data_IF_921079713864
#
_entry.id   IF_921079713864
#
_cell.length_a   1.000
_cell.length_b   1.000
_cell.length_c   1.000
_cell.angle_alpha   90.00
_cell.angle_beta   90.00
_cell.angle_gamma   90.00
#
_symmetry.space_group_name_H-M   'P 1'
#
loop_
_entity.id
_entity.type
_entity.pdbx_description
1 polymer ?
#
# COMPACT_ATOMS: atom_id res chain seq x y z
N UNK A 1 26.83 -7.75 -9.52
CA UNK A 1 25.67 -6.67 -8.97
C UNK A 1 25.77 -6.40 -7.82
N UNK A 2 25.45 -4.83 -7.55
CA UNK A 2 25.89 -4.03 -6.08
C UNK A 2 24.76 -4.61 -5.67
N UNK A 3 25.20 -4.00 -4.35
CA UNK A 3 23.79 -4.29 -2.99
C UNK A 3 23.02 -3.20 -3.38
N UNK A 4 22.87 -1.73 -4.01
CA UNK A 4 22.33 -0.75 -4.74
C UNK A 4 21.02 -1.14 -5.34
N UNK A 5 20.76 -2.78 -6.14
CA UNK A 5 20.36 -2.73 -7.46
C UNK A 5 18.98 -3.26 -7.23
N UNK A 6 19.26 -4.22 -5.92
CA UNK A 6 18.02 -4.78 -5.36
C UNK A 6 17.04 -3.78 -4.92
N UNK A 7 16.75 -2.66 -4.45
CA UNK A 7 15.82 -2.01 -4.04
C UNK A 7 15.22 -0.66 -5.41
N UNK A 8 15.68 -0.94 -6.09
CA UNK A 8 15.77 0.17 -7.34
C UNK A 8 14.51 -0.41 -8.49
N UNK A 9 14.35 -1.54 -8.26
CA UNK A 9 12.51 -2.54 -9.02
C UNK A 9 11.54 -1.85 -8.68
N UNK A 10 11.09 -0.87 -7.00
CA UNK A 10 10.25 -0.97 -6.79
C UNK A 10 9.12 0.46 -8.02
N UNK A 11 9.34 -0.21 -9.27
CA UNK A 11 9.01 1.03 -10.61
C UNK A 11 8.33 -0.31 -11.72
N UNK A 12 8.30 -1.44 -11.17
CA UNK A 12 7.60 -2.50 -12.15
C UNK A 12 6.14 -2.17 -11.43
N UNK A 13 5.57 -1.97 -11.40
CA UNK A 13 3.71 -2.13 -11.27
C UNK A 13 2.84 -0.58 -11.63
N UNK A 14 3.04 -0.47 -13.07
CA UNK A 14 1.96 0.36 -13.87
C UNK A 14 2.02 -0.41 -15.18
N UNK A 15 0.78 -0.66 -15.44
CA UNK A 15 0.22 -0.93 -16.89
C UNK A 15 0.37 -2.59 -17.12
N UNK A 16 -0.64 -3.52 -16.99
CA UNK A 16 -1.25 -4.48 -17.80
C UNK A 16 -0.72 -5.37 -18.31
N UNK A 17 -0.97 -6.64 -17.74
CA UNK A 17 -1.05 -8.17 -18.25
C UNK A 17 -0.10 -8.94 -17.00
N UNK A 18 -0.84 -10.17 -16.56
CA UNK A 18 -0.44 -10.81 -15.99
C UNK A 18 0.84 -11.38 -16.77
N UNK A 19 1.54 -12.43 -15.68
CA UNK A 19 2.76 -12.56 -16.17
C UNK A 19 4.54 -11.68 -16.30
N UNK A 20 5.06 -11.49 -14.79
CA UNK A 20 5.82 -11.06 -14.65
C UNK A 20 7.37 -12.42 -13.76
N UNK A 21 7.60 -13.05 -14.76
CA UNK A 21 8.90 -14.05 -14.58
C UNK A 21 9.89 -13.29 -13.22
N UNK A 22 10.12 -13.46 -12.35
CA UNK A 22 11.64 -13.46 -11.86
C UNK A 22 12.33 -15.16 -11.34
N UNK A 23 12.70 -15.18 -13.02
CA UNK A 23 13.28 -15.99 -12.92
C UNK A 23 14.76 -16.08 -12.25
N UNK A 24 15.35 -16.78 -10.95
CA UNK A 24 16.22 -16.59 -10.47
C UNK A 24 17.48 -16.15 -10.13
N UNK A 25 17.51 -15.00 -9.25
CA UNK A 25 18.88 -14.51 -9.39
C UNK A 25 19.71 -14.99 -8.32
N UNK A 26 21.13 -15.49 -8.90
CA UNK A 26 21.71 -16.62 -8.68
C UNK A 26 21.56 -17.72 -7.96
N UNK A 27 22.34 -19.06 -8.77
CA UNK A 27 23.09 -20.19 -8.54
C UNK A 27 23.98 -19.97 -7.46
N UNK A 28 23.62 -20.46 -6.39
CA UNK A 28 24.98 -21.60 -5.89
C UNK A 28 25.45 -22.51 -6.47
N UNK A 29 26.39 -23.18 -6.32
CA UNK A 29 26.64 -24.32 -6.37
C UNK A 29 25.69 -25.49 -6.44
N UNK A 30 25.23 -24.98 -4.86
CA UNK A 30 23.94 -26.17 -4.61
C UNK A 30 22.83 -25.88 -4.65
N UNK A 31 22.71 -25.58 -5.71
CA UNK A 31 21.22 -25.53 -6.65
C UNK A 31 19.76 -25.12 -5.33
N UNK A 32 20.89 -23.98 -4.90
CA UNK A 32 19.73 -23.11 -3.50
C UNK A 32 19.58 -21.40 -4.39
N UNK A 33 18.95 -20.54 -4.31
CA UNK A 33 18.24 -19.25 -4.56
C UNK A 33 18.31 -18.56 -3.68
N UNK A 34 19.26 -17.23 -3.74
CA UNK A 34 19.45 -15.95 -2.63
C UNK A 34 18.20 -15.56 -2.73
N UNK A 35 17.07 -15.74 -3.37
CA UNK A 35 15.65 -15.13 -4.11
C UNK A 35 14.58 -15.81 -5.13
N UNK A 36 13.77 -16.29 -3.84
CA UNK A 36 12.57 -17.02 -5.05
C UNK A 36 11.31 -16.13 -5.31
N UNK A 37 10.53 -16.80 -6.31
CA UNK A 37 9.50 -16.22 -6.19
C UNK A 37 8.06 -17.57 -6.21
N UNK A 38 6.97 -17.16 -5.86
CA UNK A 38 6.04 -18.15 -6.43
C UNK A 38 4.65 -17.38 -6.57
N UNK A 39 3.80 -18.25 -7.04
CA UNK A 39 2.72 -17.75 -7.66
C UNK A 39 1.44 -18.73 -6.91
N UNK A 40 0.30 -18.72 -5.97
CA UNK A 40 -0.66 -19.05 -5.69
C UNK A 40 -2.02 -18.81 -5.69
N UNK A 41 -2.35 -19.19 -7.11
CA UNK A 41 -4.20 -19.18 -7.22
C UNK A 41 -4.92 -19.83 -6.41
N UNK A 42 -5.72 -18.87 -6.30
CA UNK A 42 -6.90 -19.29 -5.08
C UNK A 42 -7.86 -20.70 -5.42
N UNK A 43 -8.61 -20.68 -6.71
CA UNK A 43 -8.27 -22.06 -7.29
C UNK A 43 -7.88 -23.25 -6.96
N UNK A 44 -6.57 -23.29 -6.99
CA UNK A 44 -5.25 -24.13 -6.84
C UNK A 44 -5.28 -24.87 -5.50
N UNK A 45 -5.47 -23.39 -4.42
CA UNK A 45 -5.09 -23.71 -2.94
C UNK A 45 -6.61 -24.17 -2.66
N UNK A 46 -7.74 -23.76 -3.00
CA UNK A 46 -9.26 -24.55 -2.90
C UNK A 46 -8.87 -25.90 -2.72
N UNK A 47 -8.37 -26.18 -4.23
CA UNK A 47 -9.07 -27.51 -5.48
C UNK A 47 -8.00 -28.45 -4.84
N UNK A 48 -6.58 -27.78 -4.58
CA UNK A 48 -5.43 -28.58 -4.33
C UNK A 48 -4.46 -28.29 -3.18
N UNK A 49 -5.13 -27.61 -2.03
CA UNK A 49 -3.66 -27.64 -1.07
C UNK A 49 -3.07 -27.85 -0.12
N UNK A 50 -2.90 -29.38 -0.33
CA UNK A 50 -1.97 -30.20 -0.02
C UNK A 50 -0.72 -29.77 -1.31
N UNK A 51 -1.01 -30.03 -2.38
CA UNK A 51 0.20 -29.73 -3.42
C UNK A 51 0.56 -28.20 -3.51
N UNK A 52 -0.15 -27.15 -3.41
CA UNK A 52 0.53 -26.26 -3.38
C UNK A 52 1.05 -25.85 -2.02
N UNK A 53 0.53 -26.34 -0.96
CA UNK A 53 1.64 -26.31 0.40
C UNK A 53 2.95 -26.63 0.27
N UNK A 54 2.88 -28.57 -0.34
CA UNK A 54 4.45 -29.03 -0.42
C UNK A 54 4.83 -28.18 -1.73
N UNK A 55 5.01 -27.54 -2.90
CA UNK A 55 5.50 -26.83 -3.80
C UNK A 55 5.86 -25.34 -2.66
N UNK A 56 5.45 -24.98 -2.33
CA UNK A 56 5.35 -23.62 -1.39
C UNK A 56 6.85 -24.05 -0.10
N UNK A 57 6.71 -25.20 0.43
CA UNK A 57 7.70 -25.83 1.43
C UNK A 57 9.02 -26.33 0.43
N UNK A 58 9.20 -26.77 -0.83
CA UNK A 58 10.19 -27.05 -1.27
C UNK A 58 11.04 -25.80 -1.83
N UNK A 59 9.97 -25.06 -2.47
CA UNK A 59 10.42 -23.53 -2.69
C UNK A 59 11.64 -23.07 -1.31
N UNK A 60 10.48 -22.73 -0.37
CA UNK A 60 11.06 -22.31 0.97
C UNK A 60 11.88 -22.80 1.24
N UNK A 61 12.43 -24.46 1.15
CA UNK A 61 13.58 -24.88 1.56
C UNK A 61 14.80 -24.76 0.81
N UNK A 62 14.53 -24.72 -0.51
CA UNK A 62 15.21 -24.29 -1.87
C UNK A 62 15.70 -22.32 -1.64
N UNK A 63 15.27 -21.83 -0.89
CA UNK A 63 15.26 -20.27 -0.79
C UNK A 63 16.20 -19.80 0.74
N UNK A 64 17.49 -18.84 0.33
CA UNK A 64 18.30 -18.76 1.28
C UNK A 64 17.74 -17.62 2.09
N UNK A 65 17.52 -16.50 1.06
CA UNK A 65 17.04 -14.96 1.73
C UNK A 65 15.49 -14.61 2.01
N UNK A 66 15.08 -14.75 0.89
CA UNK A 66 13.80 -13.94 0.10
C UNK A 66 12.61 -15.14 -0.50
N UNK A 67 11.44 -15.06 0.15
CA UNK A 67 10.23 -15.88 -0.94
C UNK A 67 9.32 -14.49 -1.26
N UNK A 68 8.94 -14.72 -2.19
CA UNK A 68 8.17 -13.47 -2.68
C UNK A 68 6.98 -14.52 -3.17
N UNK A 69 5.65 -13.99 -2.43
CA UNK A 69 4.62 -15.07 -3.38
C UNK A 69 3.44 -14.03 -3.91
N UNK A 70 3.00 -14.62 -4.60
CA UNK A 70 1.90 -13.74 -5.26
C UNK A 70 0.82 -14.48 -5.50
N UNK A 71 -0.75 -13.59 -4.96
CA UNK A 71 -1.55 -14.39 -5.35
C UNK A 71 -2.83 -13.92 -5.83
N UNK A 72 -3.91 -14.85 -6.12
CA UNK A 72 -5.14 -14.06 -6.56
C UNK A 72 -6.31 -13.87 -5.58
N UNK A 73 -5.56 -14.66 -4.27
CA UNK A 73 -6.53 -14.57 -2.95
C UNK A 73 -6.57 -13.19 -1.95
N UNK A 74 -6.97 -12.08 -2.69
CA UNK A 74 -6.52 -10.77 -1.67
C UNK A 74 -6.89 -10.93 -0.56
N UNK A 75 -7.78 -11.60 -0.04
CA UNK A 75 -8.36 -12.26 1.24
C UNK A 75 -7.33 -12.65 2.20
N UNK A 76 -6.25 -12.06 2.78
CA UNK A 76 -4.92 -12.57 2.99
C UNK A 76 -4.90 -13.14 4.13
N UNK A 77 -6.03 -13.00 5.33
CA UNK A 77 -6.00 -13.82 6.62
C UNK A 77 -6.28 -15.06 6.77
N UNK A 78 -6.95 -16.22 5.76
CA UNK A 78 -6.83 -17.34 5.42
C UNK A 78 -5.25 -18.09 5.21
N UNK A 79 -4.54 -17.12 4.00
CA UNK A 79 -3.62 -17.57 2.85
C UNK A 79 -2.29 -17.37 4.27
N UNK A 80 -2.57 -16.36 4.67
CA UNK A 80 -1.22 -15.96 5.52
C UNK A 80 -1.20 -16.89 6.75
N UNK A 81 -2.54 -17.46 7.10
CA UNK A 81 -2.23 -18.10 8.76
C UNK A 81 -1.23 -19.87 8.22
N UNK A 82 -2.30 -19.96 6.58
CA UNK A 82 -1.91 -21.14 6.20
C UNK A 82 -0.39 -21.23 5.90
N UNK A 83 0.06 -20.40 5.54
CA UNK A 83 1.72 -19.89 4.73
C UNK A 83 2.59 -20.04 5.82
N UNK A 84 2.31 -19.44 7.04
CA UNK A 84 3.14 -19.31 8.33
C UNK A 84 3.15 -20.46 8.82
N UNK A 85 1.77 -21.48 9.21
CA UNK A 85 2.01 -22.47 9.31
C UNK A 85 3.18 -23.25 8.54
N UNK A 86 3.01 -23.55 7.90
CA UNK A 86 4.02 -24.20 6.49
C UNK A 86 5.16 -23.73 6.51
N UNK A 87 5.26 -22.03 6.34
CA UNK A 87 7.17 -21.56 6.12
C UNK A 87 7.86 -21.26 7.50
N UNK A 88 6.89 -21.32 8.45
CA UNK A 88 7.34 -20.79 10.25
C UNK A 88 7.75 -19.43 10.19
N UNK A 89 7.37 -18.73 9.10
CA UNK A 89 7.52 -17.34 9.52
C UNK A 89 6.99 -16.55 8.59
N UNK A 90 6.47 -15.24 9.12
CA UNK A 90 5.21 -14.50 9.08
C UNK A 90 5.20 -13.82 7.65
N UNK A 91 4.41 -13.55 6.80
CA UNK A 91 4.22 -12.86 5.52
C UNK A 91 4.36 -11.46 6.44
N UNK A 92 5.42 -10.82 4.96
CA UNK A 92 4.98 -9.09 5.15
C UNK A 92 4.39 -8.69 4.03
N UNK A 93 3.01 -8.59 4.01
CA UNK A 93 2.29 -7.60 2.91
C UNK A 93 3.29 -6.43 2.31
N UNK A 94 3.54 -6.53 0.80
CA UNK A 94 3.57 -5.73 0.17
C UNK A 94 2.65 -4.88 -0.71
N UNK A 95 1.88 -5.83 -0.76
CA UNK A 95 0.38 -5.41 -1.71
C UNK A 95 -0.84 -6.57 -1.45
N UNK A 96 -2.00 -5.48 -1.79
CA UNK A 96 -2.93 -6.70 -2.08
C UNK A 96 -2.70 -7.91 -2.85
N UNK A 97 -3.03 -8.98 -2.42
CA UNK A 97 -2.15 -10.14 -3.22
C UNK A 97 -0.53 -10.55 -3.11
N UNK A 98 0.01 -9.34 -2.38
CA UNK A 98 1.74 -9.62 -2.53
C UNK A 98 2.41 -9.73 -1.43
N UNK A 99 2.88 -10.73 -1.35
CA UNK A 99 3.54 -10.96 0.19
C UNK A 99 5.20 -11.36 0.03
N UNK A 100 5.80 -10.80 0.66
CA UNK A 100 7.19 -11.02 0.89
C UNK A 100 7.57 -12.18 2.06
N UNK A 101 8.63 -13.28 2.32
CA UNK A 101 8.72 -14.17 3.24
C UNK A 101 10.23 -14.24 3.20
N UNK A 102 10.50 -13.48 4.41
CA UNK A 102 11.84 -13.11 4.95
C UNK A 102 12.58 -14.67 5.86
N UNK A 103 13.82 -15.10 5.71
CA UNK A 103 14.53 -15.86 6.63
C UNK A 103 15.09 -15.07 7.06
N UNK A 104 15.71 -13.90 6.35
CA UNK A 104 16.69 -12.66 7.74
C UNK A 104 16.22 -11.87 7.85
N UNK A 105 15.80 -11.63 9.89
CA UNK A 105 14.98 -10.40 10.27
C UNK A 105 15.40 -9.05 9.67
N UNK A 106 16.82 -9.26 9.37
CA UNK A 106 17.62 -7.82 9.76
C UNK A 106 17.24 -7.16 7.87
N UNK A 107 17.08 -8.36 6.82
CA UNK A 107 16.48 -7.66 5.73
C UNK A 107 15.17 -7.47 5.77
N UNK A 108 13.93 -8.63 6.68
CA UNK A 108 12.75 -7.82 6.53
C UNK A 108 12.87 -6.26 7.33
N UNK A 109 13.72 -5.89 8.47
CA UNK A 109 13.56 -4.62 9.19
C UNK A 109 13.60 -3.89 8.01
N UNK A 110 14.79 -3.57 7.54
CA UNK A 110 15.46 -2.98 6.41
C UNK A 110 14.00 -2.69 5.37
N UNK A 111 13.57 -3.96 4.59
CA UNK A 111 12.45 -3.48 4.10
C UNK A 111 11.31 -2.99 4.51
N UNK A 112 11.14 -3.18 5.72
CA UNK A 112 9.78 -2.42 6.24
C UNK A 112 10.16 -1.04 6.18
N UNK A 113 11.37 -0.35 6.82
CA UNK A 113 11.92 0.72 7.24
C UNK A 113 11.78 1.88 5.39
N UNK A 114 12.19 1.08 4.52
CA UNK A 114 11.94 1.27 3.15
C UNK A 114 10.80 1.69 2.34
N UNK A 115 9.54 0.75 2.74
CA UNK A 115 8.36 1.14 2.68
C UNK A 115 8.52 2.41 2.96
N UNK A 116 8.58 2.53 4.58
CA UNK A 116 7.91 3.95 5.15
C UNK A 116 8.80 5.34 4.77
N UNK A 117 10.03 5.17 4.26
CA UNK A 117 10.98 6.16 4.32
C UNK A 117 11.02 6.17 3.56
N UNK A 118 11.07 5.13 1.93
CA UNK A 118 11.87 5.49 0.86
C UNK A 118 13.28 5.52 0.49
N UNK A 119 13.87 5.40 -0.24
CA UNK A 119 14.92 5.28 -0.87
C UNK A 119 16.22 6.48 -0.69
N UNK A 120 15.67 7.66 -0.80
CA UNK A 120 16.44 8.58 -1.04
C UNK A 120 15.81 9.85 0.13
N UNK A 121 16.57 10.75 0.81
CA UNK A 121 16.16 11.93 1.69
C UNK A 121 14.93 11.46 3.12
N UNK A 122 15.02 10.57 3.53
CA UNK A 122 14.20 10.29 5.00
C UNK A 122 13.95 11.14 5.82
N UNK A 123 13.06 11.92 6.15
CA UNK A 123 13.01 13.26 7.17
C UNK A 123 12.94 12.30 8.44
N UNK A 124 12.81 13.47 9.67
CA UNK A 124 12.80 13.13 11.09
C UNK A 124 11.13 12.27 11.25
N UNK A 125 10.39 12.88 9.90
CA UNK A 125 9.00 12.37 10.56
C UNK A 125 8.79 11.08 10.01
N UNK A 126 9.66 10.40 8.35
CA UNK A 126 9.66 9.63 8.51
C UNK A 126 9.84 8.12 8.94
N UNK A 127 11.14 8.42 9.72
CA UNK A 127 12.00 7.54 10.99
C UNK A 127 11.46 7.68 12.06
N UNK A 128 10.40 8.52 12.14
CA UNK A 128 9.23 8.64 13.45
C UNK A 128 8.04 8.05 13.43
N UNK A 129 7.40 8.14 11.99
CA UNK A 129 6.38 7.07 11.58
C UNK A 129 7.17 5.53 11.98
N UNK A 130 8.08 5.30 10.78
CA UNK A 130 8.62 4.13 10.69
C UNK A 130 8.60 3.40 12.66
N UNK A 131 9.41 4.30 13.22
CA UNK A 131 9.18 3.68 14.73
C UNK A 131 8.11 3.31 15.35
N UNK A 132 7.30 4.24 15.45
CA UNK A 132 5.83 4.30 15.69
C UNK A 132 5.03 2.44 15.30
N UNK A 133 5.13 2.46 13.78
CA UNK A 133 4.55 1.11 13.33
C UNK A 133 5.64 0.08 13.72
N UNK A 134 6.50 0.20 13.58
CA UNK A 134 7.63 -0.95 14.08
C UNK A 134 7.54 -1.01 15.18
N UNK A 135 6.80 -0.41 16.47
CA UNK A 135 6.49 -0.80 17.69
C UNK A 135 5.20 -1.36 18.14
N UNK A 136 4.59 -0.93 17.20
CA UNK A 136 2.87 -1.88 17.51
C UNK A 136 2.92 -3.17 16.81
N UNK A 137 4.21 -3.42 16.15
CA UNK A 137 4.69 -5.30 15.67
C UNK A 137 5.30 -5.95 16.99
N UNK A 138 6.61 -5.43 17.71
CA UNK A 138 7.07 -5.70 18.43
C UNK A 138 7.74 -4.43 19.36
N UNK A 139 7.52 -4.45 20.49
CA UNK A 139 7.70 -3.53 21.13
C UNK A 139 9.08 -3.08 21.73
N UNK A 140 9.56 -4.45 21.44
CA UNK A 140 11.91 -4.31 21.58
C UNK A 140 12.20 -4.08 20.50
N UNK A 141 11.53 -3.53 19.31
CA UNK A 141 12.09 -3.40 18.19
C UNK A 141 13.68 -2.56 17.93
N UNK A 142 13.74 -1.34 19.01
CA UNK A 142 14.93 -0.99 18.86
C UNK A 142 15.94 -2.00 19.26
N UNK A 143 15.79 -2.60 20.07
CA UNK A 143 16.96 -3.85 20.42
C UNK A 143 17.32 -4.70 19.56
N UNK A 144 16.50 -5.43 19.00
CA UNK A 144 16.28 -6.49 17.51
C UNK A 144 16.61 -6.01 16.47
N UNK A 145 16.77 -4.88 16.01
CA UNK A 145 17.02 -3.73 15.18
C UNK A 145 18.46 -3.72 14.76
N UNK A 146 18.34 -4.18 13.16
CA UNK A 146 19.82 -3.90 12.34
C UNK A 146 20.64 -2.94 12.83
N UNK A 147 22.15 -2.61 12.93
CA UNK A 147 22.93 -1.56 13.43
C UNK A 147 22.59 -0.27 12.22
N UNK A 148 22.45 -0.86 10.99
CA UNK A 148 22.21 0.42 10.02
C UNK A 148 20.90 1.26 10.37
N UNK A 149 20.04 0.51 10.53
CA UNK A 149 18.89 1.32 11.13
C UNK A 149 18.82 2.21 12.77
N UNK A 150 19.41 1.54 13.19
CA UNK A 150 19.82 2.10 14.42
C UNK A 150 20.53 3.39 14.78
N UNK A 151 21.80 3.28 13.30
CA UNK A 151 22.50 4.91 13.22
C UNK A 151 21.42 5.28 12.40
N UNK A 152 20.55 5.39 11.67
CA UNK A 152 19.90 6.19 11.10
C UNK A 152 18.63 6.81 11.80
N UNK A 153 17.96 5.94 13.19
CA UNK A 153 16.84 6.43 14.11
C UNK A 153 18.02 7.17 15.09
N UNK A 154 19.11 6.98 15.32
CA UNK A 154 19.88 8.04 15.78
C UNK A 154 20.57 9.24 15.11
N UNK A 155 20.61 9.39 13.79
CA UNK A 155 21.08 10.24 12.90
C UNK A 155 19.56 11.56 13.22
N UNK A 156 18.24 10.95 12.77
CA UNK A 156 17.29 11.73 13.26
C UNK A 156 16.86 11.96 14.33
N UNK A 157 16.78 11.00 15.32
CA UNK A 157 16.23 11.30 16.51
C UNK A 157 16.84 11.49 17.71
N UNK A 158 18.19 11.74 17.64
CA UNK A 158 19.50 12.04 18.78
C UNK A 158 19.90 10.37 19.24
N UNK A 159 18.59 9.95 20.38
CA UNK A 159 18.97 8.46 20.78
C UNK A 159 17.87 7.67 20.93
N UNK A 160 18.11 6.35 21.10
CA UNK A 160 16.95 5.84 21.20
C UNK A 160 15.64 6.27 22.57
N UNK A 161 15.84 6.54 23.68
CA UNK A 161 15.22 7.06 24.57
C UNK A 161 13.97 7.84 23.96
N UNK A 162 15.04 9.06 23.41
CA UNK A 162 14.15 10.10 22.76
C UNK A 162 13.10 9.58 21.69
N UNK A 163 13.41 8.68 20.87
CA UNK A 163 13.02 8.47 19.79
C UNK A 163 11.46 7.39 20.07
N UNK A 164 11.84 6.50 21.52
CA UNK A 164 10.70 5.86 21.87
C UNK A 164 9.96 6.63 22.65
N UNK A 165 10.33 8.02 23.29
CA UNK A 165 9.70 8.60 24.27
C UNK A 165 8.71 9.58 22.69
N UNK A 166 8.76 9.65 21.89
CA UNK A 166 8.75 10.36 20.60
C UNK A 166 7.52 9.63 20.08
N UNK A 167 8.20 8.19 19.69
CA UNK A 167 6.86 7.29 19.01
C UNK A 167 6.03 7.23 19.92
N UNK A 168 6.04 7.04 21.15
CA UNK A 168 5.22 6.69 22.23
C UNK A 168 4.30 7.69 22.27
N UNK A 169 4.27 9.41 22.04
CA UNK A 169 3.63 10.40 22.13
C UNK A 169 2.67 10.14 20.84
N UNK A 170 2.87 9.92 19.61
CA UNK A 170 2.36 9.83 18.45
C UNK A 170 1.28 8.65 18.09
N UNK A 171 1.51 7.15 18.72
CA UNK A 171 1.04 6.28 18.77
C UNK A 171 -0.45 6.89 20.19
N UNK A 172 0.07 7.31 21.13
CA UNK A 172 -1.03 7.85 22.26
C UNK A 172 -1.94 9.17 21.43
N UNK A 173 -1.26 9.75 20.43
CA UNK A 173 -2.32 10.56 20.24
C UNK A 173 -3.11 10.03 18.79
N UNK A 174 -3.31 8.62 18.37
CA UNK A 174 -4.10 8.16 17.37
C UNK A 174 -4.84 7.28 18.21
N UNK A 175 -4.79 6.98 19.47
CA UNK A 175 -5.56 6.45 20.26
C UNK A 175 -7.01 7.76 20.88
N UNK A 176 -6.48 9.14 20.55
CA UNK A 176 -7.54 9.89 21.11
C UNK A 176 -9.08 9.88 20.67
N UNK A 177 -9.53 9.59 21.00
CA UNK A 177 -11.36 9.85 20.03
C UNK A 177 -11.23 11.17 19.75
N UNK A 178 -12.02 11.33 18.11
CA UNK A 178 -11.97 12.27 17.61
C UNK A 178 -11.01 12.83 16.80
N UNK A 179 -9.67 12.28 17.07
CA UNK A 179 -7.97 12.84 16.29
C UNK A 179 -8.02 12.41 14.89
N UNK A 180 -8.45 11.65 14.44
CA UNK A 180 -8.27 11.13 13.29
C UNK A 180 -9.25 12.05 12.56
N UNK A 181 -10.47 12.73 12.73
CA UNK A 181 -11.17 12.96 12.70
C UNK A 181 -10.53 14.87 12.67
N UNK A 182 -10.35 15.38 13.68
CA UNK A 182 -9.43 16.60 13.37
C UNK A 182 -8.15 16.87 12.63
N UNK A 183 -7.78 15.83 12.65
CA UNK A 183 -6.34 15.47 11.65
C UNK A 183 -6.71 15.85 10.35
N UNK A 184 -7.68 14.83 10.05
CA UNK A 184 -8.07 14.67 8.49
C UNK A 184 -8.96 16.17 8.40
N UNK A 185 -9.77 17.33 8.83
CA UNK A 185 -10.11 18.13 8.79
C UNK A 185 -8.95 19.93 8.66
N UNK A 186 -7.92 19.65 9.42
CA UNK A 186 -6.54 20.10 9.35
C UNK A 186 -6.28 20.23 8.23
N UNK A 187 -6.12 19.06 7.56
CA UNK A 187 -5.52 18.41 5.78
C UNK A 187 -5.75 19.35 4.70
N UNK A 188 -5.20 20.31 4.70
CA UNK A 188 -5.34 21.48 3.49
C UNK A 188 -5.81 20.78 1.66
N UNK A 189 -5.42 19.57 2.16
CA UNK A 189 -4.95 18.82 0.81
C UNK A 189 -5.97 17.83 0.55
N UNK A 190 -6.46 17.78 -0.80
CA UNK A 190 -7.08 16.19 -1.05
C UNK A 190 -8.86 16.94 -1.23
N UNK A 191 -9.59 15.79 -1.21
CA UNK A 191 -11.14 16.33 -0.99
C UNK A 191 -11.42 15.91 0.51
N UNK A 192 -12.66 16.62 0.91
CA UNK A 192 -13.43 16.32 2.37
C UNK A 192 -14.66 16.38 1.48
N UNK A 193 -15.37 15.39 2.28
CA UNK A 193 -16.67 15.61 3.05
C UNK A 193 -16.83 15.11 4.30
N UNK A 194 -17.97 15.09 4.72
CA UNK A 194 -18.66 14.93 6.07
C UNK A 194 -18.30 13.73 6.85
N UNK A 195 -18.02 12.53 6.17
CA UNK A 195 -17.36 11.19 6.71
C UNK A 195 -15.79 10.96 6.39
N UNK A 196 -15.18 11.73 5.48
CA UNK A 196 -14.24 11.32 4.93
C UNK A 196 -13.16 12.49 4.65
N UNK A 197 -11.98 11.60 4.72
CA UNK A 197 -11.01 12.77 3.98
C UNK A 197 -10.32 11.69 3.05
N UNK A 198 -10.23 12.33 1.62
CA UNK A 198 -10.23 11.19 -0.07
C UNK A 198 -8.18 11.79 0.06
N UNK A 199 -7.66 11.56 -0.81
CA UNK A 199 -6.28 11.68 -1.05
C UNK A 199 -5.82 10.76 -1.96
N UNK A 200 -4.73 10.74 -2.92
CA UNK A 200 -4.29 10.67 -3.72
C UNK A 200 -3.30 9.70 -2.84
N UNK A 201 -2.31 8.88 -3.09
CA UNK A 201 -1.51 7.82 -2.21
C UNK A 201 0.30 9.02 -2.60
N UNK A 202 0.05 9.69 -3.25
CA UNK A 202 1.17 10.28 -3.18
C UNK A 202 1.23 11.76 -1.98
N UNK A 203 0.12 11.97 -1.73
CA UNK A 203 -0.12 12.84 -0.59
C UNK A 203 0.23 11.90 0.89
N UNK A 204 0.31 11.17 0.90
CA UNK A 204 0.72 10.82 2.05
C UNK A 204 1.50 11.10 3.08
N UNK A 205 2.80 11.65 2.42
CA UNK A 205 3.90 12.16 2.77
C UNK A 205 3.99 13.60 3.65
N UNK A 206 2.86 14.09 2.85
CA UNK A 206 2.51 15.64 3.25
C UNK A 206 1.62 15.88 4.60
N UNK A 207 1.02 14.51 4.70
CA UNK A 207 0.14 14.22 5.90
C UNK A 207 0.65 14.51 7.65
N UNK A 208 0.17 14.89 8.59
CA UNK A 208 0.03 15.12 10.05
C UNK A 208 1.04 13.29 10.28
N UNK A 209 2.14 13.27 10.74
CA UNK A 209 2.69 12.33 10.90
C UNK A 209 1.72 11.09 11.68
N UNK A 210 0.52 11.91 12.48
CA UNK A 210 -0.36 10.72 12.87
C UNK A 210 -1.39 10.37 12.40
N UNK A 211 -1.76 11.02 11.10
CA UNK A 211 -2.20 10.02 10.29
C UNK A 211 -2.17 9.18 9.71
N UNK A 212 -0.22 9.26 9.26
CA UNK A 212 0.51 8.85 8.80
C UNK A 212 0.75 7.06 8.89
N UNK A 213 0.97 7.12 10.60
CA UNK A 213 0.56 5.94 11.34
C UNK A 213 -0.66 5.35 11.17
N UNK A 214 -1.60 6.09 11.50
CA UNK A 214 -2.88 5.64 10.99
C UNK A 214 -2.97 5.12 9.79
N UNK A 215 -2.69 5.43 8.63
CA UNK A 215 -2.77 4.65 7.47
C UNK A 215 -1.54 3.61 7.32
N UNK A 216 -0.61 3.87 8.02
CA UNK A 216 0.49 2.74 8.43
C UNK A 216 -0.42 1.40 8.91
N UNK A 217 -1.30 1.52 9.94
CA UNK A 217 -1.50 0.55 10.55
C UNK A 217 -2.36 -0.18 9.96
N UNK A 218 -3.10 0.08 8.51
CA UNK A 218 -3.94 -0.84 8.04
C UNK A 218 -2.76 -1.47 6.67
N UNK A 219 -1.69 -1.10 6.66
CA UNK A 219 -0.60 -1.64 5.99
C UNK A 219 -0.39 -3.15 6.52
N UNK A 220 -0.69 -3.87 7.70
CA UNK A 220 -0.27 -4.94 8.16
C UNK A 220 -1.56 -6.04 7.81
N UNK A 221 -2.60 -5.33 7.02
CA UNK A 221 -3.61 -5.68 6.33
C UNK A 221 -3.46 -6.02 4.87
N UNK A 222 -3.53 -4.48 4.52
CA UNK A 222 -3.61 -4.14 2.89
C UNK A 222 -1.67 -3.99 2.05
N UNK A 223 -0.52 -4.25 3.01
CA UNK A 223 0.44 -4.30 2.69
C UNK A 223 0.80 -2.74 2.37
N UNK A 224 1.97 -2.40 1.39
CA UNK A 224 2.17 -0.82 0.92
C UNK A 224 1.25 0.12 0.71
N UNK A 225 0.38 1.07 1.53
CA UNK A 225 -0.36 1.85 1.07
C UNK A 225 -0.60 2.74 0.00
N UNK A 226 0.89 2.74 -0.59
CA UNK A 226 1.50 3.50 -2.03
C UNK A 226 0.67 2.52 -3.10
N UNK A 227 0.72 1.30 -2.49
CA UNK A 227 -0.31 0.70 -4.20
C UNK A 227 -1.29 0.95 -4.31
N UNK A 228 -1.98 1.75 -4.03
CA UNK A 228 -3.22 2.25 -4.09
C UNK A 228 -3.36 3.36 -5.16
N UNK A 229 -3.87 3.77 -5.40
CA UNK A 229 -4.41 5.35 -6.48
C UNK A 229 -4.89 6.13 -4.72
N UNK A 230 -6.20 6.01 -4.85
CA UNK A 230 -6.69 6.97 -3.51
C UNK A 230 -7.07 5.79 -2.42
N UNK A 231 -6.98 6.94 -1.15
CA UNK A 231 -6.91 6.34 -0.01
C UNK A 231 -8.17 7.48 0.77
N UNK A 232 -9.16 6.44 1.17
CA UNK A 232 -10.25 7.12 2.22
C UNK A 232 -10.07 6.72 3.41
N UNK A 233 -9.62 8.18 3.84
CA UNK A 233 -9.48 7.94 5.56
C UNK A 233 -10.99 8.29 6.35
N UNK A 234 -11.62 7.15 7.29
CA UNK A 234 -13.26 7.46 7.76
C UNK A 234 -12.86 8.58 8.82
N UNK A 235 -13.10 9.60 8.91
CA UNK A 235 -13.38 10.90 10.04
C UNK A 235 -13.94 9.71 11.77
N UNK A 236 -14.92 9.46 11.17
CA UNK A 236 -15.66 8.68 12.66
C UNK A 236 -15.70 7.55 13.01
N UNK A 237 -15.06 6.55 11.77
CA UNK A 237 -14.76 5.27 12.31
C UNK A 237 -13.68 4.31 12.20
N UNK A 238 -12.94 3.87 12.62
CA UNK A 238 -11.53 3.11 12.46
C UNK A 238 -11.41 2.59 11.59
N UNK A 239 -11.72 3.18 9.75
CA UNK A 239 -11.61 2.58 8.91
C UNK A 239 -11.21 2.93 7.84
N UNK A 240 -10.34 2.31 7.02
CA UNK A 240 -9.65 3.08 5.76
C UNK A 240 -9.72 2.39 4.98
N UNK A 241 -10.18 2.94 3.17
CA UNK A 241 -10.71 1.94 2.30
C UNK A 241 -9.54 2.70 1.25
N UNK A 242 -9.40 1.75 0.60
CA UNK A 242 -7.92 2.03 -0.60
C UNK A 242 -8.74 1.50 -1.79
N UNK A 243 -9.18 2.49 -3.15
CA UNK A 243 -8.73 2.45 -4.61
C UNK A 243 -8.14 2.07 -5.45
N UNK A 244 -8.46 1.35 -5.96
CA UNK A 244 -7.55 1.00 -7.46
C UNK A 244 -8.17 0.91 -8.22
N UNK A 245 -7.82 1.95 -9.55
CA UNK A 245 -8.37 1.66 -10.93
C UNK A 245 -7.13 1.00 -11.98
N UNK A 246 -7.91 1.02 -13.25
CA UNK A 246 -7.39 0.26 -14.14
C UNK A 246 -5.84 1.12 -15.02
N UNK A 247 -6.29 2.86 -14.57
CA UNK A 247 -4.87 3.84 -15.08
C UNK A 247 -5.16 4.96 -14.86
N UNK A 248 -5.34 4.99 -13.87
CA UNK A 248 -5.43 6.22 -12.62
C UNK A 248 -5.16 7.18 -13.01
N UNK A 249 -3.11 7.48 -13.45
CA UNK A 249 -2.67 8.06 -14.08
C UNK A 249 -2.85 9.09 -15.33
N UNK A 250 -3.14 7.93 -16.52
CA UNK A 250 -2.81 8.42 -17.88
C UNK A 250 -4.68 8.59 -18.11
N UNK A 251 -5.80 8.30 -17.56
CA UNK A 251 -7.05 7.71 -18.30
C UNK A 251 -7.73 9.13 -17.64
N UNK A 252 -8.39 9.88 -18.02
CA UNK A 252 -8.92 11.09 -17.78
C UNK A 252 -10.42 10.60 -16.67
N UNK A 253 -10.70 9.76 -17.09
CA UNK A 253 -12.10 8.55 -16.16
C UNK A 253 -11.71 7.26 -16.32
N UNK A 254 -10.72 6.69 -15.46
CA UNK A 254 -10.21 5.71 -15.10
C UNK A 254 -11.39 5.00 -14.67
N UNK A 255 -11.58 3.62 -14.70
CA UNK A 255 -12.57 2.86 -14.07
C UNK A 255 -11.95 1.77 -12.99
N UNK A 256 -13.18 1.65 -11.65
CA UNK A 256 -12.49 1.40 -9.97
C UNK A 256 -12.29 -0.07 -10.79
N UNK A 257 -10.96 -0.57 -10.26
CA UNK A 257 -10.66 -2.21 -10.45
C UNK A 257 -11.53 -2.98 -9.35
N UNK A 258 -10.54 -1.86 -7.99
CA UNK A 258 -10.74 -3.20 -6.51
C UNK A 258 -11.16 -2.03 -5.83
N UNK A 259 -12.08 -2.17 -4.59
CA UNK A 259 -12.26 -1.39 -3.26
C UNK A 259 -12.01 -2.25 -2.24
N UNK A 260 -10.74 -2.01 -1.68
CA UNK A 260 -10.22 -2.31 -0.55
C UNK A 260 -10.40 -1.85 0.84
N UNK A 261 -11.14 -2.25 1.87
CA UNK A 261 -11.65 -1.61 2.91
C UNK A 261 -11.27 -2.59 4.53
N UNK A 262 -10.28 -1.49 5.28
CA UNK A 262 -9.43 -2.42 6.45
C UNK A 262 -10.36 -1.69 7.65
N UNK A 263 -10.90 -2.53 8.66
CA UNK A 263 -11.57 -2.13 9.35
C UNK A 263 -10.58 -2.42 10.61
N UNK A 264 -9.54 -1.29 11.22
CA UNK A 264 -8.57 -1.12 12.11
C UNK A 264 -9.11 -1.65 13.32
N UNK A 265 -10.23 -1.33 13.86
CA UNK A 265 -10.69 -2.06 15.47
C UNK A 265 -11.59 -3.56 14.92
N UNK A 266 -11.56 -4.42 14.38
CA UNK A 266 -11.92 -5.34 13.75
C UNK A 266 -10.89 -6.86 13.29
N UNK A 267 -9.74 -5.78 13.15
CA UNK A 267 -8.64 -6.36 12.45
C UNK A 267 -9.30 -7.12 11.05
N UNK A 268 -9.69 -6.55 10.60
CA UNK A 268 -10.68 -7.18 9.01
C UNK A 268 -10.29 -6.69 8.00
N UNK A 269 -9.78 -6.78 6.77
CA UNK A 269 -10.25 -6.31 5.20
C UNK A 269 -11.29 -7.04 4.41
N UNK A 270 -11.94 -6.19 4.06
CA UNK A 270 -13.21 -6.35 2.95
C UNK A 270 -12.56 -6.23 1.70
N UNK A 271 -12.32 -6.96 0.67
CA UNK A 271 -12.16 -6.64 -0.79
C UNK A 271 -13.19 -6.79 -1.89
N UNK A 272 -13.62 -5.68 -2.16
CA UNK A 272 -14.98 -6.00 -3.34
C UNK A 272 -14.44 -5.79 -4.80
N UNK A 273 -14.19 -6.58 -5.96
CA UNK A 273 -13.79 -6.43 -6.77
C UNK A 273 -15.15 -5.77 -8.03
N UNK A 274 -14.57 -4.85 -8.43
CA UNK A 274 -15.44 -4.07 -9.52
C UNK A 274 -15.05 -4.36 -10.88
N UNK A 275 -14.06 -5.11 -11.87
CA UNK A 275 -13.70 -5.21 -13.35
C UNK A 275 -14.64 -6.08 -13.54
N UNK A 276 -15.69 -7.13 -13.12
CA UNK A 276 -16.85 -7.64 -13.90
C UNK A 276 -17.56 -7.07 -13.25
N UNK A 277 -17.79 -5.59 -13.52
CA UNK A 277 -19.31 -5.01 -13.01
C UNK A 277 -19.69 -4.67 -14.35
N UNK A 278 -20.84 -4.76 -14.92
CA UNK A 278 -21.65 -4.15 -16.38
C UNK A 278 -21.10 -2.83 -17.09
N UNK A 279 -21.33 -1.84 -15.22
CA UNK A 279 -21.56 -0.64 -15.21
C UNK A 279 -20.68 -0.08 -14.52
N UNK A 280 -19.25 -0.25 -15.01
CA UNK A 280 -18.17 0.28 -14.47
C UNK A 280 -18.34 1.50 -13.77
N UNK A 281 -18.22 2.03 -12.28
CA UNK A 281 -17.62 3.03 -11.54
C UNK A 281 -16.25 3.77 -12.46
N UNK A 282 -16.54 5.41 -12.76
CA UNK A 282 -15.48 5.86 -12.94
C UNK A 282 -14.98 6.87 -11.81
N UNK A 283 -13.89 7.19 -11.82
CA UNK A 283 -13.66 8.08 -10.44
C UNK A 283 -13.16 9.42 -11.62
N UNK A 284 -13.74 10.82 -11.45
CA UNK A 284 -13.82 11.91 -12.17
C UNK A 284 -13.54 13.14 -10.80
N UNK A 285 -13.01 14.03 -11.57
CA UNK A 285 -12.69 15.71 -10.34
C UNK A 285 -10.99 15.28 -9.99
N UNK A 286 -10.66 14.53 -10.57
CA UNK A 286 -9.26 13.91 -10.77
C UNK A 286 -8.18 14.74 -9.48
N UNK A 287 -8.23 16.17 -10.01
CA UNK A 287 -7.61 17.13 -9.48
C UNK A 287 -7.53 17.45 -8.16
N UNK A 288 -8.68 16.89 -7.47
CA UNK A 288 -9.22 17.11 -6.26
C UNK A 288 -8.42 16.07 -5.34
N UNK A 289 -7.92 14.88 -5.78
CA UNK A 289 -7.24 14.17 -4.79
C UNK A 289 -5.75 14.16 -4.44
N UNK A 290 -4.93 15.43 -5.71
CA UNK A 290 -3.44 15.19 -5.33
C UNK A 290 -3.27 16.88 -5.35
N UNK A 291 -1.56 17.19 -5.43
CA UNK A 291 -1.28 18.28 -5.05
C UNK A 291 -1.40 19.38 -6.27
N UNK A 292 -1.46 21.05 -6.11
CA UNK A 292 -1.05 21.81 -7.46
C UNK A 292 -0.19 21.69 -8.14
N UNK A 293 0.99 20.76 -7.43
CA UNK A 293 2.51 20.96 -8.00
C UNK A 293 2.48 19.29 -8.35
N UNK A 294 1.07 18.58 -8.62
CA UNK A 294 1.59 17.64 -9.92
C UNK A 294 1.91 17.67 -10.95
N UNK A 295 2.14 16.49 -11.65
CA UNK A 295 2.28 17.14 -13.05
C UNK A 295 1.28 16.76 -14.09
N UNK A 296 0.86 16.32 -13.85
CA UNK A 296 -0.71 16.46 -14.88
C UNK A 296 -1.75 16.91 -13.96
N UNK A 297 -1.77 18.00 -12.95
CA UNK A 297 -2.75 18.78 -12.09
C UNK A 297 -3.77 19.57 -13.60
N UNK A 298 -2.76 20.04 -14.42
CA UNK A 298 -3.82 21.15 -15.22
C UNK A 298 -4.68 20.36 -16.24
N UNK A 299 -4.14 19.42 -16.70
CA UNK A 299 -4.91 18.34 -17.50
C UNK A 299 -5.82 17.87 -16.70
N UNK A 300 -6.40 17.52 -15.82
CA UNK A 300 -7.16 17.29 -14.85
C UNK A 300 -7.93 18.29 -14.37
N UNK A 301 -7.56 19.20 -14.03
CA UNK A 301 -8.16 20.56 -14.14
C UNK A 301 -9.46 21.19 -15.51
N UNK A 302 -8.59 21.21 -16.52
CA UNK A 302 -9.45 21.29 -17.73
C UNK A 302 -9.92 20.67 -17.86
N UNK A 303 -9.86 19.32 -17.93
CA UNK A 303 -10.83 17.64 -18.35
C UNK A 303 -12.16 18.42 -17.11
N UNK A 304 -11.60 18.65 -15.68
CA UNK A 304 -13.11 18.73 -14.84
C UNK A 304 -13.60 20.01 -15.42
N UNK A 305 -13.05 21.18 -16.09
CA UNK A 305 -13.50 22.74 -16.39
C UNK A 305 -14.85 22.07 -17.53
N UNK A 306 -14.10 21.32 -18.35
CA UNK A 306 -15.03 20.76 -19.53
C UNK A 306 -16.45 19.88 -18.80
N UNK A 307 -15.96 19.31 -17.67
CA UNK A 307 -17.33 18.41 -17.03
C UNK A 307 -18.17 19.50 -16.55
N UNK A 308 -17.62 20.02 -16.15
CA UNK A 308 -18.81 21.48 -15.55
C UNK A 308 -19.63 22.25 -16.31
N UNK A 309 -18.91 22.73 -17.86
CA UNK A 309 -19.18 23.09 -18.75
C UNK A 309 -20.45 22.21 -19.73
N UNK A 310 -20.54 20.49 -19.22
CA UNK A 310 -21.34 20.00 -19.62
C UNK A 310 -22.47 19.43 -18.95
N UNK A 311 -22.11 19.83 -17.54
CA UNK A 311 -23.75 19.86 -16.56
C UNK A 311 -22.62 18.62 -15.64
N UNK A 312 -21.74 18.28 -15.67
CA UNK A 312 -21.72 17.49 -14.58
C UNK A 312 -20.60 18.41 -13.19
N UNK A 313 -21.70 17.76 -11.95
CA UNK A 313 -21.12 18.61 -10.37
C UNK A 313 -20.21 17.57 -9.69
N UNK A 314 -19.61 17.97 -8.82
CA UNK A 314 -18.67 17.61 -8.12
C UNK A 314 -19.07 16.80 -6.85
N UNK A 315 -20.39 16.46 -7.12
CA UNK A 315 -21.19 15.70 -6.23
C UNK A 315 -20.63 14.54 -5.31
N UNK A 316 -19.74 13.63 -5.86
CA UNK A 316 -19.33 12.65 -5.27
C UNK A 316 -17.69 12.34 -6.07
N UNK A 317 -17.46 11.12 -6.02
CA UNK A 317 -16.00 10.75 -6.04
C UNK A 317 -16.01 9.66 -7.50
N UNK A 318 -17.13 8.72 -7.58
CA UNK A 318 -17.52 7.98 -8.94
C UNK A 318 -18.96 7.96 -9.06
N UNK A 319 -19.19 8.17 -10.51
CA UNK A 319 -20.32 7.99 -11.33
C UNK A 319 -20.26 6.65 -12.04
N UNK A 320 -21.05 6.09 -12.75
CA UNK A 320 -21.34 5.31 -13.20
C UNK A 320 -21.21 5.27 -15.06
N UNK A 321 -20.47 4.78 -15.36
CA UNK A 321 -19.98 5.30 -16.19
C UNK A 321 -20.98 5.22 -17.66
N UNK A 322 -21.36 5.72 -18.49
CA UNK A 322 -22.61 5.78 -19.67
C UNK A 322 -21.91 6.67 -20.83
N UNK A 323 -22.88 6.39 -21.82
CA UNK A 323 -22.52 6.60 -23.28
C UNK A 323 -22.35 8.43 -23.51
N UNK A 324 -23.09 9.16 -22.91
CA UNK A 324 -22.90 10.74 -22.57
C UNK A 324 -21.01 10.85 -21.93
N UNK A 325 -20.67 10.12 -20.91
CA UNK A 325 -19.43 10.26 -20.30
C UNK A 325 -18.60 10.19 -21.45
N UNK A 326 -19.00 9.15 -21.89
CA UNK A 326 -17.85 8.76 -23.31
C UNK A 326 -17.88 9.60 -24.63
N UNK A 327 -18.52 10.25 -24.78
CA UNK A 327 -18.94 11.42 -25.93
C UNK A 327 -18.35 12.63 -25.34
N UNK A 328 -18.51 12.93 -23.94
CA UNK A 328 -17.45 14.08 -23.62
C UNK A 328 -16.06 13.87 -23.69
N UNK A 329 -15.87 12.66 -23.18
CA UNK A 329 -14.51 12.16 -23.66
C UNK A 329 -14.05 12.42 -24.31
N UNK A 330 -14.55 11.92 -25.43
CA UNK A 330 -14.04 12.11 -27.31
C UNK A 330 -14.21 13.37 -27.12
N UNK A 331 -14.75 14.30 -27.00
CA UNK A 331 -14.90 15.53 -27.35
C UNK A 331 -13.96 16.33 -26.97
N UNK A 332 -13.59 15.87 -25.47
CA UNK A 332 -11.70 16.95 -24.80
C UNK A 332 -10.47 16.19 -25.64
N UNK A 333 -10.50 15.30 -26.18
CA UNK A 333 -9.36 14.32 -26.57
C UNK A 333 -9.00 14.66 -28.28
N UNK A 334 -10.75 15.14 -28.97
CA UNK A 334 -10.65 15.25 -30.13
C UNK A 334 -9.99 17.11 -30.29
#
# INVERSE_FOLDING_TARGET
MNKKDFLLEYKLMKSTDTYIEFDGVDHSEDGSYDFASMSIDSLDLRDHPEEVLKAAEKRWSQTRKLLLVYTTEIKSTGLNKILFNTLNTSAVPAAPGLFFFFKDSDLAEIFQFNIHCGDKDETKEDVLVYLALARIKNESVLSSMPQILKDKVTGHLGNNIRAIAESRKLLAVMGQPGKVKELCEKTEMGMQDDEALWIHTSLIKELDPALRVYIGCSAFFYGDPASADIIKIHKKSSKITYYLYDDFENKLLPEMHDRIKVDLSRQKMDHFDHRSHRKPEVVYFKERFVSPHNSRYGEWKDFSNHLLEKGYEPDGIHIEQNRSLKEILNSFCA
#
